data_IF_366163191836
#
_entry.id   IF_366163191836
#
_cell.length_a   1.000
_cell.length_b   1.000
_cell.length_c   1.000
_cell.angle_alpha   90.00
_cell.angle_beta   90.00
_cell.angle_gamma   90.00
#
_symmetry.space_group_name_H-M   'P 1'
#
loop_
_entity.id
_entity.type
_entity.pdbx_description
1 polymer ?
#
# COMPACT_ATOMS: atom_id res chain seq x y z
N UNK A 1 -16.43 -29.53 13.04
CA UNK A 1 -15.39 -29.87 14.48
C UNK A 1 -13.82 -29.35 13.64
N UNK A 2 -13.23 -27.91 13.96
CA UNK A 2 -12.02 -27.66 13.34
C UNK A 2 -11.86 -27.96 12.38
N UNK A 3 -11.25 -27.14 11.41
CA UNK A 3 -10.26 -27.73 10.30
C UNK A 3 -9.86 -26.24 9.71
N UNK A 4 -8.53 -26.02 10.08
CA UNK A 4 -7.81 -24.77 9.51
C UNK A 4 -7.82 -24.45 8.31
N UNK A 5 -8.46 -22.69 8.24
CA UNK A 5 -8.39 -22.43 7.29
C UNK A 5 -7.35 -22.16 6.10
N UNK A 6 -6.71 -23.18 5.26
CA UNK A 6 -5.42 -23.05 4.56
C UNK A 6 -5.97 -22.42 3.24
N UNK A 7 -5.58 -20.57 2.64
CA UNK A 7 -5.57 -20.05 2.06
C UNK A 7 -4.41 -20.84 0.71
N UNK A 8 -5.50 -21.91 0.40
CA UNK A 8 -4.83 -22.78 -0.52
C UNK A 8 -4.17 -21.86 -2.61
N UNK A 9 -2.89 -22.02 -2.77
CA UNK A 9 -2.58 -21.19 -3.82
C UNK A 9 -3.11 -22.61 -4.96
N UNK A 10 -4.12 -22.06 -5.74
CA UNK A 10 -4.71 -22.84 -6.76
C UNK A 10 -4.26 -22.30 -7.43
N UNK A 11 -3.35 -21.78 -8.08
CA UNK A 11 -2.59 -21.38 -9.65
C UNK A 11 -2.39 -20.08 -9.65
N UNK A 12 -1.65 -19.59 -10.66
CA UNK A 12 -1.24 -18.47 -10.91
C UNK A 12 -2.51 -17.72 -11.76
N UNK A 13 -2.78 -16.86 -11.57
CA UNK A 13 -4.12 -16.03 -12.21
C UNK A 13 -3.40 -15.33 -13.49
N UNK A 14 -2.24 -14.80 -13.48
CA UNK A 14 -1.68 -13.57 -14.19
C UNK A 14 -0.40 -14.48 -13.97
N UNK A 15 -0.09 -13.66 -15.81
CA UNK A 15 2.03 -13.72 -15.89
C UNK A 15 2.16 -12.60 -15.83
N UNK A 16 3.80 -12.44 -15.61
CA UNK A 16 4.03 -11.05 -15.43
C UNK A 16 3.67 -10.42 -16.45
N UNK A 17 3.98 -11.01 -17.65
CA UNK A 17 3.49 -9.75 -18.92
C UNK A 17 2.20 -9.25 -18.69
N UNK A 18 0.97 -10.23 -18.10
CA UNK A 18 -0.38 -9.74 -17.73
C UNK A 18 -0.03 -8.83 -16.97
N UNK A 19 0.58 -8.65 -15.77
CA UNK A 19 0.65 -7.67 -14.51
C UNK A 19 1.34 -6.19 -15.19
N UNK A 20 2.64 -6.70 -15.81
CA UNK A 20 2.76 -5.51 -16.64
C UNK A 20 1.88 -4.58 -17.50
N UNK A 21 1.47 -5.04 -18.39
CA UNK A 21 -0.16 -5.17 -19.41
C UNK A 21 -0.77 -4.34 -18.12
N UNK A 22 -1.66 -4.87 -17.46
CA UNK A 22 -1.87 -3.50 -16.62
C UNK A 22 -1.54 -2.72 -15.48
N UNK A 23 -0.51 -3.07 -14.92
CA UNK A 23 0.20 -1.83 -14.61
C UNK A 23 0.46 -0.28 -14.97
N UNK A 24 0.94 -1.03 -16.59
CA UNK A 24 1.27 0.23 -17.44
C UNK A 24 -0.34 1.02 -18.00
N UNK A 25 -1.53 0.10 -18.01
CA UNK A 25 -2.78 0.86 -18.32
C UNK A 25 -2.69 2.62 -18.11
N UNK A 26 -2.89 3.23 -18.49
CA UNK A 26 -3.44 4.41 -18.58
C UNK A 26 -4.48 4.79 -17.32
N UNK A 27 -5.72 3.22 -17.24
CA UNK A 27 -6.97 3.62 -16.53
C UNK A 27 -6.73 2.96 -14.97
N UNK A 28 -5.06 2.13 -15.20
CA UNK A 28 -5.10 1.27 -13.60
C UNK A 28 -4.99 2.55 -12.30
N UNK A 29 -5.30 2.03 -11.73
CA UNK A 29 -5.19 2.53 -10.46
C UNK A 29 -5.06 1.45 -9.14
N UNK A 30 -4.14 1.69 -8.31
CA UNK A 30 -3.19 0.22 -7.51
C UNK A 30 -4.04 0.45 -6.31
N UNK A 31 -4.85 -0.96 -5.84
CA UNK A 31 -5.30 -0.94 -4.54
C UNK A 31 -4.92 -2.26 -3.99
N UNK A 32 -4.73 -2.31 -2.86
CA UNK A 32 -4.61 -3.88 -2.41
C UNK A 32 -5.78 -4.54 -1.82
N UNK A 33 -6.02 -5.47 -2.38
CA UNK A 33 -7.85 -5.84 -1.73
C UNK A 33 -7.48 -6.60 -0.55
N UNK A 34 -7.29 -6.20 0.18
CA UNK A 34 -6.66 -6.88 1.94
C UNK A 34 -7.61 -6.70 3.01
N UNK A 35 -7.32 -7.78 4.04
CA UNK A 35 -8.47 -7.67 5.02
C UNK A 35 -7.39 -6.79 6.02
N UNK A 36 -8.49 -6.35 7.26
CA UNK A 36 -7.28 -5.82 8.28
C UNK A 36 -6.72 -6.81 9.34
N UNK A 37 -5.38 -7.23 9.43
CA UNK A 37 -4.72 -8.11 9.56
C UNK A 37 -3.71 -6.78 11.10
N UNK A 38 -2.99 -8.40 11.87
CA UNK A 38 -1.95 -7.73 12.63
C UNK A 38 -1.05 -8.93 12.82
N UNK A 39 0.05 -8.51 13.12
CA UNK A 39 1.40 -9.33 12.86
C UNK A 39 1.23 -10.49 13.92
N UNK A 40 0.57 -10.02 14.93
CA UNK A 40 0.28 -10.79 16.22
C UNK A 40 -1.15 -11.09 16.51
N UNK A 41 -1.54 -11.99 17.82
CA UNK A 41 -2.84 -12.28 18.23
C UNK A 41 -3.80 -12.81 17.17
N UNK A 42 -5.12 -12.85 17.29
CA UNK A 42 -5.66 -13.48 16.75
C UNK A 42 -5.81 -13.62 14.66
N UNK A 43 -6.21 -12.10 14.50
CA UNK A 43 -6.00 -11.45 13.20
C UNK A 43 -4.69 -12.25 12.63
N UNK A 44 -3.80 -12.46 13.09
CA UNK A 44 -2.53 -12.69 12.52
C UNK A 44 -2.32 -14.29 11.99
N UNK A 45 -3.27 -15.31 12.37
CA UNK A 45 -3.17 -16.10 12.05
C UNK A 45 -4.61 -16.62 11.10
N UNK A 46 -5.52 -16.19 10.62
CA UNK A 46 -6.56 -15.99 10.13
C UNK A 46 -6.03 -15.16 8.57
N UNK A 47 -5.41 -14.28 8.77
CA UNK A 47 -5.14 -13.18 7.21
C UNK A 47 -3.23 -13.55 7.39
N UNK A 48 -2.35 -14.75 7.55
CA UNK A 48 -1.06 -14.41 7.63
C UNK A 48 -1.27 -14.67 5.65
N UNK A 49 -1.06 -13.37 5.05
CA UNK A 49 -0.77 -13.49 3.51
C UNK A 49 0.39 -11.56 3.51
N UNK A 50 1.23 -11.84 2.52
CA UNK A 50 2.09 -11.14 2.24
C UNK A 50 1.14 -9.11 1.73
N UNK A 51 0.69 -9.27 0.97
CA UNK A 51 -0.28 -8.39 0.63
C UNK A 51 -0.86 -7.38 1.51
N UNK A 52 -1.07 -8.03 2.58
CA UNK A 52 -1.72 -7.14 3.55
C UNK A 52 -0.60 -6.04 4.33
N UNK A 53 1.04 -6.01 4.34
CA UNK A 53 1.74 -5.48 4.71
C UNK A 53 2.39 -5.09 3.48
N UNK A 54 2.75 -5.87 2.05
CA UNK A 54 3.76 -5.74 1.39
C UNK A 54 3.01 -4.69 0.19
N UNK A 55 1.46 -4.88 -0.08
CA UNK A 55 1.25 -5.06 -1.22
C UNK A 55 1.20 -3.20 -2.04
N UNK A 56 1.41 -2.63 -1.22
CA UNK A 56 1.17 -0.82 -1.49
C UNK A 56 3.20 -0.71 -1.72
N UNK A 57 3.96 -1.35 -1.02
CA UNK A 57 5.63 -1.64 -0.88
C UNK A 57 5.72 -2.34 -2.06
N UNK A 58 5.48 -3.36 -2.55
CA UNK A 58 5.75 -4.29 -3.66
C UNK A 58 5.80 -3.85 -5.00
N UNK A 59 4.44 -2.83 -4.48
CA UNK A 59 4.39 -1.81 -6.10
C UNK A 59 5.49 -1.11 -6.37
N UNK A 60 5.77 -0.56 -5.77
CA UNK A 60 7.17 0.49 -5.77
C UNK A 60 8.24 -0.33 -5.82
N UNK A 61 8.47 -1.53 -5.36
CA UNK A 61 9.74 -1.55 -4.95
C UNK A 61 9.96 -2.50 -6.46
N UNK A 62 9.17 -3.19 -6.47
CA UNK A 62 9.15 -4.51 -7.70
C UNK A 62 9.14 -4.01 -8.91
N UNK A 63 7.77 -3.55 -8.96
CA UNK A 63 7.32 -2.78 -10.60
C UNK A 63 7.84 -1.49 -11.14
N UNK A 64 8.34 -0.66 -9.91
CA UNK A 64 9.11 0.49 -9.79
C UNK A 64 10.16 0.99 -10.23
N UNK A 65 10.69 0.25 -8.91
CA UNK A 65 12.31 0.45 -9.01
C UNK A 65 13.03 -0.29 -9.64
N UNK A 66 12.89 -1.95 -9.40
CA UNK A 66 13.83 -2.77 -10.25
C UNK A 66 13.63 -3.51 -11.69
N UNK A 67 11.81 -3.42 -11.63
CA UNK A 67 11.91 -3.73 -13.03
C UNK A 67 11.16 -2.34 -14.20
N UNK A 68 11.06 -1.15 -13.44
CA UNK A 68 10.96 0.40 -14.49
C UNK A 68 9.77 0.14 -15.40
N UNK A 69 9.13 -0.19 -14.75
CA UNK A 69 7.64 -0.67 -16.03
C UNK A 69 7.11 0.70 -16.10
N UNK A 70 7.21 1.55 -14.52
CA UNK A 70 6.31 2.77 -14.42
C UNK A 70 7.71 3.35 -14.12
N UNK A 71 7.40 4.84 -14.57
CA UNK A 71 8.31 5.90 -13.54
C UNK A 71 8.03 6.20 -11.72
N UNK A 72 8.88 6.72 -11.03
CA UNK A 72 7.99 6.59 -10.19
C UNK A 72 7.29 7.59 -9.52
N UNK A 73 7.23 9.05 -10.58
CA UNK A 73 5.95 9.75 -10.60
C UNK A 73 4.45 9.21 -11.09
N UNK A 74 4.63 8.31 -11.99
CA UNK A 74 3.85 7.88 -12.60
C UNK A 74 3.59 6.47 -11.61
N UNK A 75 3.98 5.85 -10.75
CA UNK A 75 3.59 4.49 -10.10
C UNK A 75 2.67 5.65 -8.77
N UNK A 76 4.14 6.38 -8.03
CA UNK A 76 3.08 7.48 -7.37
C UNK A 76 1.88 8.15 -7.38
N UNK A 77 1.51 8.44 -8.54
CA UNK A 77 0.33 9.38 -9.01
C UNK A 77 -0.76 8.40 -9.42
N UNK A 78 -0.45 6.68 -9.66
CA UNK A 78 -1.37 5.74 -9.73
C UNK A 78 -1.71 5.21 -8.39
N UNK A 79 -1.64 5.28 -7.27
CA UNK A 79 -1.60 5.24 -6.02
C UNK A 79 -2.18 6.84 -5.09
N UNK A 80 -1.62 7.95 -5.42
CA UNK A 80 -2.21 9.16 -5.15
C UNK A 80 -3.07 10.37 -5.75
N UNK A 81 -2.75 11.13 -6.97
CA UNK A 81 -3.91 11.53 -7.71
C UNK A 81 -4.82 11.38 -8.50
N UNK A 82 -4.31 10.09 -9.45
CA UNK A 82 -5.36 9.25 -9.52
C UNK A 82 -6.56 8.47 -8.76
N UNK A 83 -6.20 7.84 -7.76
CA UNK A 83 -8.07 7.56 -7.21
C UNK A 83 -8.31 9.03 -6.65
N UNK A 84 -7.55 9.90 -6.08
CA UNK A 84 -8.64 10.69 -5.69
C UNK A 84 -8.92 11.53 -6.52
N UNK A 85 -8.66 11.93 -8.02
CA UNK A 85 -9.73 12.57 -8.44
C UNK A 85 -10.40 11.37 -9.01
N UNK A 86 -10.33 10.11 -9.29
CA UNK A 86 -11.28 9.30 -9.54
C UNK A 86 -12.48 9.00 -8.52
N UNK A 87 -12.63 9.12 -7.14
CA UNK A 87 -13.27 9.42 -5.73
C UNK A 87 -13.82 10.52 -5.62
N UNK A 88 -13.26 11.95 -6.51
CA UNK A 88 -14.06 12.82 -5.96
C UNK A 88 -13.14 13.82 -5.03
N UNK A 89 -12.15 13.32 -4.75
CA UNK A 89 -11.40 14.07 -3.25
C UNK A 89 -10.39 15.11 -3.71
N UNK A 90 -10.98 16.76 -3.99
CA UNK A 90 -10.94 17.44 -3.68
C UNK A 90 -10.06 18.02 -3.67
N UNK A 91 -9.72 17.49 -1.90
CA UNK A 91 -8.36 17.96 -1.01
C UNK A 91 -7.58 17.14 -0.81
N UNK A 92 -7.27 16.19 -1.70
CA UNK A 92 -6.29 15.14 -1.38
C UNK A 92 -5.30 14.88 -2.79
N UNK A 93 -4.61 13.85 -2.22
CA UNK A 93 -3.61 13.44 -3.28
C UNK A 93 -2.78 13.93 -4.24
N UNK A 94 -2.34 15.04 -3.52
CA UNK A 94 -1.75 16.15 -4.41
C UNK A 94 -0.83 16.97 -3.27
N UNK A 95 0.38 17.46 -3.53
CA UNK A 95 1.50 17.94 -2.43
C UNK A 95 0.80 19.63 -3.39
N UNK A 96 0.31 20.06 -2.57
CA UNK A 96 -0.18 21.14 -2.52
C UNK A 96 -0.55 22.15 -1.58
N UNK A 97 -0.34 23.81 -1.08
CA UNK A 97 -0.75 24.40 -0.44
C UNK A 97 -2.28 24.78 0.16
N UNK A 98 -2.82 24.33 1.00
CA UNK A 98 -4.10 24.38 1.93
C UNK A 98 -5.11 23.51 1.20
N UNK A 99 -4.19 22.11 0.74
CA UNK A 99 -5.02 20.50 1.07
C UNK A 99 -4.49 20.06 2.14
N UNK A 100 -4.98 18.47 2.19
CA UNK A 100 -5.14 18.02 3.51
C UNK A 100 -3.63 17.29 3.68
N UNK A 101 -2.56 17.77 4.45
CA UNK A 101 -1.34 17.20 4.96
C UNK A 101 -1.55 15.85 4.89
N UNK A 102 -1.97 14.87 3.88
CA UNK A 102 -1.56 13.60 3.89
C UNK A 102 -0.26 13.23 2.98
N UNK A 103 0.69 12.88 3.88
CA UNK A 103 1.81 12.63 3.32
C UNK A 103 2.59 11.15 3.82
N UNK A 104 3.55 11.02 3.17
CA UNK A 104 4.70 9.96 2.81
C UNK A 104 6.04 10.32 3.08
N UNK A 105 6.81 9.89 3.83
CA UNK A 105 8.18 10.55 3.71
C UNK A 105 9.23 8.70 4.18
N UNK A 106 9.35 8.43 2.64
CA UNK A 106 10.16 7.30 2.48
C UNK A 106 11.65 7.22 2.20
N UNK A 107 12.27 6.41 2.72
CA UNK A 107 13.80 6.01 1.79
C UNK A 107 13.57 5.04 0.44
N UNK A 108 13.52 6.02 -0.69
CA UNK A 108 13.08 5.11 -1.96
C UNK A 108 14.36 4.17 -2.20
N UNK A 109 15.76 4.06 -2.12
CA UNK A 109 16.49 2.94 -2.31
C UNK A 109 16.40 2.24 -1.43
N UNK A 110 16.52 2.30 0.30
CA UNK A 110 16.15 1.05 0.98
C UNK A 110 14.69 0.75 1.51
N UNK A 111 13.63 1.13 0.61
CA UNK A 111 12.41 0.71 0.77
C UNK A 111 12.27 -0.83 0.50
N UNK A 112 11.96 -1.50 1.59
CA UNK A 112 11.68 -2.99 1.69
C UNK A 112 10.17 -3.68 2.04
N UNK A 113 9.81 -4.81 1.41
CA UNK A 113 8.38 -5.22 1.29
C UNK A 113 8.36 -5.38 2.98
N UNK A 114 8.98 -6.38 3.20
CA UNK A 114 9.32 -6.93 4.47
C UNK A 114 8.59 -8.47 4.38
N UNK A 115 7.33 -8.00 3.76
CA UNK A 115 6.59 -9.56 3.96
C UNK A 115 6.84 -10.42 2.70
N UNK A 116 6.66 -11.78 3.01
CA UNK A 116 6.76 -12.85 1.84
C UNK A 116 5.93 -13.74 2.14
N UNK A 117 5.91 -15.03 1.21
CA UNK A 117 5.09 -15.98 1.11
C UNK A 117 5.46 -16.96 2.62
N UNK A 118 6.86 -17.26 2.82
CA UNK A 118 7.05 -18.08 3.61
C UNK A 118 7.33 -17.32 5.12
N UNK A 119 7.27 -15.87 5.31
CA UNK A 119 7.75 -14.92 6.39
C UNK A 119 6.07 -13.50 6.16
N UNK A 120 4.71 -14.12 5.92
CA UNK A 120 3.62 -12.92 5.46
C UNK A 120 3.20 -12.03 6.91
N UNK A 121 4.10 -12.22 7.75
CA UNK A 121 3.55 -11.35 9.15
C UNK A 121 4.73 -10.21 9.67
N UNK A 122 4.97 -9.64 8.71
CA UNK A 122 6.10 -8.72 8.84
C UNK A 122 5.70 -7.17 8.09
N UNK A 123 5.96 -5.99 8.74
CA UNK A 123 5.98 -4.55 8.55
C UNK A 123 6.92 -4.58 6.94
N UNK A 124 6.47 -3.55 6.37
CA UNK A 124 7.78 -3.19 5.14
C UNK A 124 8.99 -2.22 5.99
N UNK A 125 9.76 -2.17 5.74
CA UNK A 125 11.14 -1.18 5.80
C UNK A 125 11.04 0.25 4.83
N UNK A 126 11.44 1.11 5.72
CA UNK A 126 12.04 2.31 4.92
C UNK A 126 10.74 3.46 4.82
N UNK A 127 9.87 3.13 5.46
CA UNK A 127 8.90 4.40 5.54
C UNK A 127 8.71 4.87 6.77
N UNK A 128 9.66 6.68 7.05
CA UNK A 128 10.20 7.05 8.33
C UNK A 128 8.54 7.56 8.96
N UNK A 129 8.04 8.66 7.92
CA UNK A 129 6.80 9.11 8.26
C UNK A 129 5.65 9.02 7.46
N UNK A 130 4.67 9.09 8.26
CA UNK A 130 2.92 8.87 7.67
C UNK A 130 2.54 10.02 8.20
N UNK A 131 1.79 10.89 7.32
CA UNK A 131 0.86 12.11 8.29
C UNK A 131 -0.76 11.75 7.45
N UNK A 132 -1.40 12.14 8.44
CA UNK A 132 -2.77 11.83 8.19
C UNK A 132 -3.38 13.58 8.87
N UNK A 133 -4.26 14.44 7.77
CA UNK A 133 -4.43 15.71 8.01
C UNK A 133 -3.39 16.34 8.84
N UNK A 134 -2.02 16.14 8.52
CA UNK A 134 -0.84 17.10 9.31
C UNK A 134 -0.53 16.44 10.71
N UNK A 135 -1.06 15.41 11.09
CA UNK A 135 -0.67 14.42 12.17
C UNK A 135 0.30 13.33 11.83
N UNK A 136 1.37 12.98 12.37
CA UNK A 136 1.89 12.19 12.47
C UNK A 136 1.38 10.95 12.84
N UNK A 137 0.81 9.95 12.03
CA UNK A 137 0.78 8.59 12.64
C UNK A 137 1.43 7.49 12.54
N UNK A 138 2.64 7.64 11.63
CA UNK A 138 3.85 7.07 11.91
C UNK A 138 4.76 7.83 11.88
N UNK A 139 5.88 7.89 13.15
CA UNK A 139 7.08 8.27 13.25
C UNK A 139 7.71 7.77 13.93
N UNK A 140 9.11 7.82 13.32
CA UNK A 140 10.33 6.96 13.25
C UNK A 140 9.94 5.93 12.63
N UNK A 141 9.03 5.41 11.74
CA UNK A 141 8.51 3.66 11.73
C UNK A 141 7.64 3.22 12.21
N UNK A 142 7.54 3.91 13.85
CA UNK A 142 6.43 3.27 14.57
C UNK A 142 4.97 3.91 14.83
N UNK A 143 4.35 3.13 14.89
CA UNK A 143 2.71 3.48 14.98
C UNK A 143 2.31 4.13 16.02
N UNK A 144 2.07 5.74 16.38
CA UNK A 144 1.60 6.13 17.33
C UNK A 144 0.82 6.51 17.92
N UNK A 145 -0.23 5.88 17.06
CA UNK A 145 -1.49 5.14 17.95
C UNK A 145 -2.64 6.40 17.78
N UNK A 146 -2.76 7.73 17.10
CA UNK A 146 -3.63 8.55 16.82
C UNK A 146 -4.28 8.18 15.51
N UNK A 147 -5.48 8.67 15.74
CA UNK A 147 -6.50 8.37 14.64
C UNK A 147 -7.03 9.40 14.20
N UNK A 148 -6.18 10.31 13.20
CA UNK A 148 -6.39 12.14 12.71
C UNK A 148 -7.74 11.72 11.88
N UNK A 149 -7.81 10.38 11.00
CA UNK A 149 -8.71 9.77 9.98
C UNK A 149 -9.80 10.87 10.05
N UNK A 150 -10.77 11.31 9.19
CA UNK A 150 -12.23 11.94 8.93
C UNK A 150 -12.74 10.53 7.69
N UNK A 151 -13.93 10.83 8.68
CA UNK A 151 -15.13 10.58 7.13
C UNK A 151 -14.68 11.37 5.43
N UNK A 152 -14.32 10.33 4.70
CA UNK A 152 -14.72 11.71 3.45
C UNK A 152 -15.99 11.52 2.26
N UNK A 153 -16.05 13.08 2.15
CA UNK A 153 -17.58 12.56 0.91
C UNK A 153 -17.15 13.29 -0.17
N UNK A 154 -17.55 12.87 -1.00
CA UNK A 154 -17.81 12.77 -2.43
C UNK A 154 -17.95 14.47 -2.68
N UNK A 155 -16.98 15.26 -3.24
CA UNK A 155 -17.12 17.09 -3.46
C UNK A 155 -15.81 17.79 -3.64
#
# INVERSE_FOLDING_TARGET
FRGEGHAGYIGRLFTEEHVVEQIRHPLFNLSVDAASATIDGPPATRFAHPLHYAGMIHYLTCWVREKGVLSIEEGVRKMTSMPASRFGLRDRGVIRPGLAADLVVLDYEELDDGSTVEEPLAYCRGVEYVLVNGTPVIDGGEHTGVRPGRNLRYG
#
